data_IF_407937356884
#
_entry.id   IF_407937356884
#
_cell.length_a   1.000
_cell.length_b   1.000
_cell.length_c   1.000
_cell.angle_alpha   90.00
_cell.angle_beta   90.00
_cell.angle_gamma   90.00
#
_symmetry.space_group_name_H-M   'P 1'
#
loop_
_entity.id
_entity.type
_entity.pdbx_description
1 polymer ?
#
# COMPACT_ATOMS: atom_id res chain seq x y z
N UNK A 1 -27.61 -0.26 5.33
CA UNK A 1 -28.75 0.03 6.48
C UNK A 1 -28.58 -0.02 7.67
N UNK A 2 -28.04 1.56 8.40
CA UNK A 2 -28.44 1.80 9.54
C UNK A 2 -28.99 1.92 11.04
N UNK A 3 -30.18 1.32 10.44
CA UNK A 3 -30.98 1.46 11.80
C UNK A 3 -31.30 0.12 11.96
N UNK A 4 -31.95 -0.43 13.02
CA UNK A 4 -31.78 -1.99 14.10
C UNK A 4 -32.68 -2.25 13.71
N UNK A 5 -34.02 -2.17 13.10
CA UNK A 5 -34.68 -2.81 12.67
C UNK A 5 -34.47 -3.39 11.42
N UNK A 6 -33.85 -2.81 10.54
CA UNK A 6 -33.37 -3.20 9.11
C UNK A 6 -32.40 -3.75 9.36
N UNK A 7 -31.50 -4.19 10.26
CA UNK A 7 -30.31 -4.99 9.90
C UNK A 7 -30.74 -5.99 10.86
N UNK A 8 -31.67 -6.34 12.02
CA UNK A 8 -31.93 -7.47 12.82
C UNK A 8 -32.23 -8.64 11.66
N UNK A 9 -32.67 -8.50 10.52
CA UNK A 9 -33.03 -9.54 9.62
C UNK A 9 -31.44 -10.19 9.36
N UNK A 10 -30.39 -9.52 9.41
CA UNK A 10 -29.43 -10.32 9.49
C UNK A 10 -28.26 -10.87 10.01
N UNK A 11 -28.83 -10.82 11.43
CA UNK A 11 -28.50 -11.46 12.50
C UNK A 11 -27.28 -10.89 13.52
N UNK A 12 -27.05 -11.40 14.47
CA UNK A 12 -26.02 -10.77 15.67
C UNK A 12 -24.62 -10.21 14.85
N UNK A 13 -24.25 -10.37 13.97
CA UNK A 13 -23.39 -10.07 12.92
C UNK A 13 -23.49 -8.54 12.65
N UNK A 14 -24.74 -8.16 12.72
CA UNK A 14 -25.67 -6.98 11.83
C UNK A 14 -25.48 -5.80 13.19
N UNK A 15 -25.20 -5.63 14.12
CA UNK A 15 -25.37 -4.89 15.14
C UNK A 15 -24.43 -3.65 14.71
N UNK A 16 -23.66 -3.83 14.05
CA UNK A 16 -22.80 -2.37 13.61
C UNK A 16 -22.93 -1.99 12.06
N UNK A 17 -24.51 -2.66 11.56
CA UNK A 17 -24.66 -1.92 10.23
C UNK A 17 -24.72 -3.09 9.22
N UNK A 18 -25.22 -3.45 8.15
CA UNK A 18 -25.02 -4.30 6.37
C UNK A 18 -25.10 -2.95 5.54
N UNK A 19 -24.02 -3.69 5.02
CA UNK A 19 -23.81 -3.17 3.94
C UNK A 19 -24.05 -4.29 2.49
N UNK A 20 -25.79 -4.14 1.53
CA UNK A 20 -26.22 -5.23 1.06
C UNK A 20 -25.27 -4.47 -0.72
N UNK A 21 -24.58 -5.33 -1.36
CA UNK A 21 -23.80 -5.16 -2.47
C UNK A 21 -24.37 -5.95 -3.66
N UNK A 22 -25.30 -5.39 -4.60
CA UNK A 22 -25.79 -6.04 -5.54
C UNK A 22 -25.34 -6.24 -6.61
N UNK A 23 -24.45 -7.24 -7.43
CA UNK A 23 -23.91 -7.14 -8.77
C UNK A 23 -24.88 -6.87 -9.95
N UNK A 24 -24.58 -6.53 -11.11
CA UNK A 24 -25.77 -6.19 -12.04
C UNK A 24 -25.66 -7.71 -12.45
N UNK A 25 -27.37 -8.19 -12.98
CA UNK A 25 -28.00 -9.53 -13.54
C UNK A 25 -28.08 -8.81 -14.64
N UNK A 26 -28.24 -10.16 -15.40
CA UNK A 26 -28.87 -9.97 -16.57
C UNK A 26 -30.03 -9.26 -17.32
N UNK A 27 -30.21 -8.21 -18.23
CA UNK A 27 -31.50 -7.55 -18.58
C UNK A 27 -32.26 -8.39 -19.46
N UNK A 28 -33.58 -8.72 -19.87
CA UNK A 28 -33.51 -8.67 -21.03
C UNK A 28 -33.72 -8.23 -22.47
N UNK A 29 -33.55 -8.77 -23.19
CA UNK A 29 -33.22 -8.05 -24.58
C UNK A 29 -31.68 -8.22 -25.16
N UNK A 30 -31.41 -7.84 -26.27
CA UNK A 30 -30.28 -7.52 -26.91
C UNK A 30 -29.15 -7.85 -25.99
N UNK A 31 -28.13 -9.04 -26.35
CA UNK A 31 -26.96 -8.60 -25.82
C UNK A 31 -25.98 -7.46 -25.64
N UNK A 32 -25.73 -7.15 -24.43
CA UNK A 32 -24.99 -6.21 -24.32
C UNK A 32 -22.97 -6.40 -23.90
N UNK A 33 -22.23 -5.59 -24.64
CA UNK A 33 -21.17 -5.87 -24.43
C UNK A 33 -20.51 -4.18 -24.36
N UNK A 34 -19.95 -4.33 -22.99
CA UNK A 34 -18.80 -3.21 -22.39
C UNK A 34 -17.27 -3.70 -22.22
N UNK A 35 -16.38 -2.67 -22.66
CA UNK A 35 -15.14 -2.92 -22.38
C UNK A 35 -15.07 -1.68 -21.77
N UNK A 36 -14.29 -1.21 -21.10
CA UNK A 36 -13.52 -0.36 -20.14
C UNK A 36 -12.39 -0.95 -20.38
N UNK A 37 -10.98 0.56 -20.26
CA UNK A 37 -9.72 0.57 -19.73
C UNK A 37 -9.67 1.59 -19.74
N UNK A 38 -8.17 1.96 -18.51
CA UNK A 38 -7.92 3.19 -18.15
C UNK A 38 -6.62 2.37 -17.79
N UNK A 39 -5.73 3.90 -18.02
CA UNK A 39 -3.84 3.53 -17.25
C UNK A 39 -4.08 4.96 -16.24
N UNK A 40 -3.39 4.59 -15.22
CA UNK A 40 -3.30 5.65 -14.03
C UNK A 40 -1.41 5.60 -13.93
N UNK A 41 -1.13 7.28 -13.89
CA UNK A 41 0.42 7.49 -13.18
C UNK A 41 0.21 8.08 -12.28
N UNK A 42 1.29 7.35 -11.30
CA UNK A 42 0.71 7.73 -9.69
C UNK A 42 2.69 8.63 -9.16
N UNK A 43 2.50 9.40 -8.75
CA UNK A 43 3.57 10.34 -7.99
C UNK A 43 3.62 10.30 -6.69
N UNK A 44 4.39 10.53 -5.58
CA UNK A 44 4.46 10.61 -4.57
C UNK A 44 4.03 13.06 -4.93
N UNK A 45 2.92 12.59 -3.67
CA UNK A 45 2.38 14.18 -3.88
C UNK A 45 3.04 15.15 -3.62
N UNK A 46 3.48 15.45 -1.99
CA UNK A 46 4.52 16.11 -1.37
C UNK A 46 5.64 15.30 -0.92
N UNK A 47 7.15 15.40 -0.70
CA UNK A 47 7.79 14.95 -0.17
C UNK A 47 7.88 15.84 1.33
N UNK A 48 8.54 15.18 2.52
CA UNK A 48 8.73 16.22 3.33
C UNK A 48 10.42 17.29 3.32
N UNK A 49 10.58 18.16 4.06
CA UNK A 49 11.61 18.79 4.01
C UNK A 49 12.57 17.87 4.74
N UNK A 50 13.60 17.32 4.88
CA UNK A 50 14.67 16.59 5.39
C UNK A 50 15.86 17.46 5.44
N UNK A 51 16.70 16.79 6.59
CA UNK A 51 17.87 18.28 6.77
C UNK A 51 19.18 17.65 5.58
N UNK A 52 19.71 18.48 4.87
CA UNK A 52 20.67 18.69 3.97
C UNK A 52 21.94 17.45 5.08
N UNK A 53 22.82 16.90 4.12
CA UNK A 53 24.07 16.56 4.73
C UNK A 53 24.82 17.20 5.62
N UNK A 54 24.96 18.75 5.46
CA UNK A 54 25.65 19.49 6.33
C UNK A 54 24.75 19.92 7.39
N UNK A 55 23.66 20.29 7.38
CA UNK A 55 22.85 20.12 8.87
C UNK A 55 22.52 19.28 9.88
N UNK A 56 22.52 17.87 8.81
CA UNK A 56 22.85 16.98 9.82
C UNK A 56 23.76 17.02 10.63
N UNK A 57 25.08 16.57 9.74
CA UNK A 57 26.34 16.37 10.50
C UNK A 57 26.49 17.90 11.55
N UNK A 58 25.69 19.01 11.35
CA UNK A 58 25.45 20.01 12.31
C UNK A 58 24.52 20.24 13.83
N UNK A 59 23.64 19.15 13.13
CA UNK A 59 22.49 18.65 13.92
C UNK A 59 23.51 17.85 15.29
N UNK A 60 24.06 17.08 14.45
CA UNK A 60 24.33 15.94 15.45
C UNK A 60 25.51 16.20 16.51
N UNK A 61 26.36 17.24 16.07
CA UNK A 61 27.15 17.94 16.88
C UNK A 61 26.28 19.23 17.91
N UNK A 62 25.42 19.62 17.76
CA UNK A 62 24.55 20.15 18.73
C UNK A 62 24.12 19.60 19.61
N UNK A 63 23.64 18.20 19.31
CA UNK A 63 23.12 17.36 20.17
C UNK A 63 23.91 16.98 21.30
N UNK A 64 25.35 16.41 20.47
CA UNK A 64 26.09 16.11 21.64
C UNK A 64 26.66 16.98 22.78
N UNK A 65 26.74 18.44 22.43
CA UNK A 65 26.98 18.90 22.88
C UNK A 65 25.97 19.65 24.20
N UNK A 66 24.83 19.55 23.35
CA UNK A 66 23.55 19.57 24.83
C UNK A 66 23.50 18.43 25.73
N UNK A 67 23.65 17.27 25.52
CA UNK A 67 23.41 16.56 25.70
C UNK A 67 24.50 16.04 26.91
N UNK A 68 26.01 15.67 26.81
CA UNK A 68 26.95 15.28 27.30
C UNK A 68 28.34 16.48 27.46
N UNK A 69 27.65 17.77 26.86
CA UNK A 69 28.41 18.86 26.72
C UNK A 69 29.98 18.52 26.20
N UNK A 70 30.44 17.52 25.75
CA UNK A 70 31.23 16.37 24.99
C UNK A 70 31.22 16.29 23.25
N UNK A 71 32.27 16.81 22.94
CA UNK A 71 32.11 16.50 20.69
C UNK A 71 32.15 14.94 21.02
N UNK A 72 32.95 14.34 21.83
CA UNK A 72 33.55 12.69 21.39
C UNK A 72 32.63 12.00 20.82
N UNK A 73 31.20 11.97 21.06
CA UNK A 73 30.16 11.09 20.67
C UNK A 73 30.14 11.72 19.26
N UNK A 74 30.22 12.80 19.11
CA UNK A 74 30.34 13.53 17.14
C UNK A 74 31.75 12.90 16.95
N UNK A 75 32.62 13.05 17.38
CA UNK A 75 34.06 12.76 16.62
C UNK A 75 34.35 11.36 16.56
N UNK A 76 33.78 10.62 17.44
CA UNK A 76 33.60 8.75 16.49
C UNK A 76 33.18 8.78 15.27
N UNK A 77 32.27 9.51 14.78
CA UNK A 77 31.37 9.27 13.82
C UNK A 77 31.57 10.30 12.10
N UNK A 78 31.95 11.09 12.94
CA UNK A 78 31.79 12.91 12.07
C UNK A 78 33.32 13.69 11.90
N UNK A 79 33.95 12.63 12.72
CA UNK A 79 35.43 13.23 12.93
C UNK A 79 35.67 14.91 13.28
N UNK A 80 36.74 15.58 12.79
CA UNK A 80 36.69 16.91 13.96
C UNK A 80 35.60 18.00 13.41
N UNK A 81 34.80 18.82 14.25
CA UNK A 81 33.92 19.76 13.36
C UNK A 81 34.79 20.84 13.31
N UNK A 82 35.82 20.89 12.67
CA UNK A 82 36.18 22.02 12.17
C UNK A 82 36.81 21.73 10.52
N UNK A 83 36.29 20.17 10.35
CA UNK A 83 36.42 19.96 9.30
C UNK A 83 34.66 19.18 8.66
N UNK A 84 33.73 20.28 9.08
CA UNK A 84 32.73 19.84 9.20
C UNK A 84 32.09 20.46 7.36
N UNK A 85 33.16 21.34 6.95
CA UNK A 85 32.65 21.32 5.57
C UNK A 85 32.76 20.33 4.42
N UNK A 86 33.28 19.23 4.78
CA UNK A 86 33.41 17.96 3.94
C UNK A 86 31.69 17.12 3.74
N UNK A 87 31.12 17.98 4.47
CA UNK A 87 29.47 17.70 4.62
C UNK A 87 28.75 18.35 3.61
N UNK A 88 29.33 19.19 2.91
CA UNK A 88 28.76 19.98 2.17
C UNK A 88 28.45 19.13 0.97
N UNK A 89 27.77 18.09 0.66
CA UNK A 89 27.67 16.84 -0.24
C UNK A 89 26.33 16.55 -0.60
N UNK A 90 25.88 16.32 -1.46
CA UNK A 90 24.86 16.04 -1.92
C UNK A 90 24.01 14.74 -1.22
N UNK A 91 23.50 14.88 -0.59
CA UNK A 91 22.42 13.84 0.16
C UNK A 91 21.71 12.98 -0.35
N UNK A 92 21.65 11.32 0.24
CA UNK A 92 20.59 10.45 -0.48
C UNK A 92 19.15 10.75 -0.08
N UNK A 93 18.25 11.50 -0.88
CA UNK A 93 16.56 11.43 -0.82
C UNK A 93 16.50 10.05 -0.20
N UNK A 94 16.05 9.81 0.66
CA UNK A 94 15.69 8.65 0.90
C UNK A 94 13.81 8.35 0.51
N UNK A 95 12.92 9.46 0.70
CA UNK A 95 11.86 9.45 0.39
C UNK A 95 11.77 9.05 -1.10
N UNK A 96 12.57 9.78 -1.99
CA UNK A 96 12.69 9.59 -3.51
C UNK A 96 13.42 7.78 -3.93
N UNK A 97 14.40 7.26 -3.18
CA UNK A 97 14.90 6.24 -3.63
C UNK A 97 13.65 5.38 -2.80
N UNK A 98 12.96 5.38 -1.83
CA UNK A 98 11.76 4.35 -1.45
C UNK A 98 10.41 5.03 -1.78
N UNK A 99 10.10 5.73 -2.48
CA UNK A 99 8.92 6.22 -2.95
C UNK A 99 8.93 6.78 -4.07
N UNK A 100 9.84 7.68 -4.25
CA UNK A 100 9.43 8.49 -6.01
C UNK A 100 9.76 7.51 -6.95
N UNK A 101 9.75 6.16 -6.77
CA UNK A 101 9.41 5.67 -7.92
C UNK A 101 7.99 6.14 -9.13
N UNK A 102 7.73 6.48 -10.27
CA UNK A 102 6.39 6.37 -10.78
C UNK A 102 5.40 5.20 -10.79
N UNK A 103 4.46 5.09 -9.77
CA UNK A 103 3.59 4.55 -10.28
C UNK A 103 2.47 4.01 -11.06
N UNK A 104 1.90 2.96 -11.92
CA UNK A 104 1.32 2.41 -12.87
C UNK A 104 0.13 1.51 -12.81
N UNK A 105 -0.65 2.06 -13.11
CA UNK A 105 -1.79 1.14 -13.30
C UNK A 105 -2.33 0.72 -14.52
N UNK A 106 -2.84 -0.28 -14.81
CA UNK A 106 -3.72 -0.58 -15.99
C UNK A 106 -4.97 -1.29 -15.43
N UNK A 107 -6.12 -0.86 -15.80
CA UNK A 107 -7.04 -1.92 -15.52
C UNK A 107 -8.30 -2.54 -17.04
N UNK A 108 -8.36 -2.95 -16.74
CA UNK A 108 -9.38 -3.56 -17.82
C UNK A 108 -10.61 -3.84 -17.55
N UNK A 109 -11.72 -3.85 -17.88
CA UNK A 109 -13.21 -4.37 -17.43
C UNK A 109 -13.85 -5.20 -18.50
N UNK A 110 -14.14 -6.06 -18.71
CA UNK A 110 -15.01 -6.50 -19.85
C UNK A 110 -16.66 -7.21 -18.94
N UNK A 111 -17.15 -6.76 -19.77
CA UNK A 111 -18.64 -7.06 -19.15
C UNK A 111 -19.79 -7.42 -20.11
N UNK A 112 -19.74 -8.51 -20.11
CA UNK A 112 -21.06 -9.15 -21.31
C UNK A 112 -22.47 -9.61 -20.62
N UNK A 113 -23.41 -8.61 -20.82
CA UNK A 113 -24.95 -9.33 -20.34
C UNK A 113 -26.07 -9.36 -21.46
N UNK A 114 -27.15 -9.96 -21.15
CA UNK A 114 -28.06 -10.38 -21.79
C UNK A 114 -29.03 -10.87 -21.60
N UNK A 115 -30.01 -11.61 -22.30
CA UNK A 115 -31.18 -12.29 -21.90
C UNK A 115 -32.57 -12.38 -22.64
N UNK A 116 -33.55 -13.77 -22.58
CA UNK A 116 -34.75 -13.68 -22.86
C UNK A 116 -35.49 -13.34 -21.67
N UNK A 117 -36.58 -12.96 -21.74
CA UNK A 117 -37.82 -13.14 -20.22
C UNK A 117 -37.40 -14.25 -19.74
N UNK A 118 -37.08 -15.93 -20.14
CA UNK A 118 -36.59 -17.09 -19.50
C UNK A 118 -35.55 -17.30 -19.13
N UNK A 119 -34.54 -16.68 -19.75
CA UNK A 119 -32.97 -16.76 -19.41
C UNK A 119 -32.15 -15.80 -19.16
N UNK A 120 -31.81 -14.99 -18.25
CA UNK A 120 -30.63 -13.87 -18.04
C UNK A 120 -29.65 -14.31 -17.66
N UNK A 121 -28.60 -13.56 -18.00
CA UNK A 121 -26.74 -13.94 -18.20
C UNK A 121 -26.36 -12.65 -17.74
N UNK A 122 -25.11 -12.86 -16.93
CA UNK A 122 -24.33 -11.79 -16.80
C UNK A 122 -22.52 -12.26 -16.92
N UNK A 123 -21.97 -11.90 -17.56
CA UNK A 123 -20.80 -12.65 -17.33
C UNK A 123 -19.76 -10.85 -17.39
N UNK A 124 -18.21 -10.96 -15.89
CA UNK A 124 -17.90 -9.83 -15.92
C UNK A 124 -16.92 -10.69 -15.60
N UNK A 125 -15.48 -9.87 -16.80
CA UNK A 125 -14.30 -10.13 -16.20
C UNK A 125 -14.16 -8.78 -15.85
N UNK A 126 -12.73 -8.50 -15.01
CA UNK A 126 -11.81 -7.19 -14.43
C UNK A 126 -10.49 -8.22 -14.25
N UNK A 127 -9.51 -7.38 -14.96
CA UNK A 127 -8.02 -7.42 -14.62
C UNK A 127 -7.42 -6.24 -13.79
N UNK A 128 -6.89 -6.25 -13.02
CA UNK A 128 -6.41 -4.68 -12.28
C UNK A 128 -4.58 -5.09 -12.38
N UNK A 129 -3.99 -4.37 -12.67
CA UNK A 129 -2.51 -4.74 -12.45
C UNK A 129 -1.84 -2.98 -12.01
N UNK A 130 -1.28 -3.00 -10.73
CA UNK A 130 -0.83 -1.68 -10.33
C UNK A 130 0.31 -1.71 -9.88
N UNK A 131 1.75 -1.15 -10.03
CA UNK A 131 2.75 -1.12 -9.75
C UNK A 131 2.55 -0.12 -8.81
N UNK A 132 2.91 0.00 -7.38
CA UNK A 132 3.11 1.12 -6.57
C UNK A 132 3.96 2.00 -6.47
N UNK A 133 3.91 3.46 -6.11
CA UNK A 133 5.13 4.31 -5.77
C UNK A 133 5.90 3.84 -5.00
N UNK A 134 5.34 3.11 -3.94
CA UNK A 134 6.63 2.56 -2.94
C UNK A 134 7.29 1.36 -3.62
N UNK A 135 8.98 1.57 -3.29
CA UNK A 135 9.92 0.11 -4.01
C UNK A 135 8.88 -1.31 -3.75
N UNK A 136 9.23 -1.97 -3.96
CA UNK A 136 9.10 -3.69 -3.70
C UNK A 136 7.39 -3.78 -3.56
N UNK A 137 6.31 -2.81 -4.14
CA UNK A 137 4.81 -2.94 -3.69
C UNK A 137 4.03 -3.15 -4.92
N UNK A 138 2.97 -3.46 -5.38
CA UNK A 138 2.38 -3.95 -6.36
C UNK A 138 1.27 -4.94 -6.34
N UNK A 139 -0.08 -4.44 -6.54
CA UNK A 139 -1.42 -5.46 -6.62
C UNK A 139 -1.80 -6.31 -8.23
N UNK A 140 -2.18 -7.20 -8.04
CA UNK A 140 -2.53 -7.52 -9.10
C UNK A 140 -3.70 -8.15 -8.60
N UNK A 141 -5.19 -8.22 -9.85
CA UNK A 141 -5.89 -9.31 -8.97
C UNK A 141 -7.00 -9.26 -10.53
N UNK A 142 -7.34 -10.65 -10.65
CA UNK A 142 -8.17 -10.76 -12.22
C UNK A 142 -9.23 -11.50 -10.81
N UNK A 143 -10.75 -11.25 -11.84
CA UNK A 143 -11.78 -11.27 -10.64
C UNK A 143 -12.60 -11.71 -12.21
N UNK A 144 -13.85 -12.75 -11.79
CA UNK A 144 -14.39 -13.11 -12.79
C UNK A 144 -15.99 -13.24 -11.97
N UNK A 145 -16.66 -13.24 -12.63
CA UNK A 145 -18.48 -13.28 -12.08
C UNK A 145 -18.96 -13.75 -13.46
N UNK A 146 -19.80 -14.96 -13.55
CA UNK A 146 -21.10 -15.20 -13.71
C UNK A 146 -22.18 -15.38 -12.87
N UNK A 147 -23.10 -15.10 -13.48
CA UNK A 147 -24.52 -14.91 -12.75
C UNK A 147 -25.59 -15.28 -14.31
N UNK A 148 -26.45 -16.79 -13.89
CA UNK A 148 -27.34 -16.92 -14.69
C UNK A 148 -28.54 -16.99 -14.03
N UNK A 149 -29.77 -16.53 -14.29
CA UNK A 149 -31.42 -16.95 -14.10
C UNK A 149 -31.95 -17.63 -15.18
N UNK A 150 -32.87 -18.35 -14.94
CA UNK A 150 -33.30 -19.25 -16.02
C UNK A 150 -34.86 -19.78 -15.20
N UNK A 151 -35.77 -19.34 -15.90
CA UNK A 151 -37.19 -19.35 -15.45
C UNK A 151 -37.44 -20.63 -16.05
N UNK A 152 -37.88 -22.00 -15.86
CA UNK A 152 -38.17 -23.02 -16.75
C UNK A 152 -39.75 -22.96 -17.03
N UNK A 153 -40.84 -22.76 -15.82
CA UNK A 153 -41.91 -22.14 -15.61
C UNK A 153 -42.30 -21.32 -14.96
N UNK A 154 -43.15 -20.48 -14.64
CA UNK A 154 -43.70 -19.57 -14.41
C UNK A 154 -44.20 -19.60 -12.71
N UNK A 155 -43.72 -20.83 -12.00
CA UNK A 155 -43.98 -20.83 -10.66
C UNK A 155 -42.44 -21.19 -10.09
N UNK A 156 -41.12 -21.68 -11.09
CA UNK A 156 -39.98 -21.80 -10.78
C UNK A 156 -38.80 -20.98 -11.50
N UNK A 157 -37.84 -20.37 -10.76
CA UNK A 157 -36.90 -19.63 -10.91
C UNK A 157 -35.65 -20.46 -10.52
N UNK A 158 -34.31 -20.23 -10.98
CA UNK A 158 -33.53 -20.78 -10.73
C UNK A 158 -31.86 -20.12 -11.15
N UNK A 159 -31.77 -19.41 -9.85
CA UNK A 159 -30.75 -18.54 -10.15
C UNK A 159 -28.89 -19.41 -9.58
N UNK A 160 -28.06 -19.79 -10.37
CA UNK A 160 -26.95 -19.38 -10.21
C UNK A 160 -25.94 -18.15 -10.62
N UNK A 161 -25.36 -18.66 -9.46
CA UNK A 161 -23.47 -17.25 -9.21
C UNK A 161 -22.61 -18.38 -8.89
N UNK A 162 -21.72 -18.05 -10.03
CA UNK A 162 -20.18 -18.27 -9.79
C UNK A 162 -19.58 -16.91 -9.66
N UNK A 163 -18.19 -16.77 -8.73
CA UNK A 163 -17.22 -15.78 -8.48
C UNK A 163 -16.05 -16.61 -8.41
N UNK A 164 -15.17 -15.96 -8.73
CA UNK A 164 -13.55 -16.46 -8.81
C UNK A 164 -12.81 -14.96 -8.89
N UNK A 165 -12.26 -14.98 -7.79
CA UNK A 165 -11.16 -14.01 -7.48
C UNK A 165 -9.42 -14.72 -7.45
N UNK A 166 -8.76 -14.02 -7.94
CA UNK A 166 -7.48 -14.50 -7.76
C UNK A 166 -6.35 -13.37 -7.50
N UNK A 167 -6.08 -12.93 -6.67
CA UNK A 167 -5.20 -11.65 -5.84
C UNK A 167 -3.87 -11.87 -5.29
N UNK A 168 -2.98 -11.32 -6.00
CA UNK A 168 -1.49 -11.27 -5.56
C UNK A 168 -1.03 -9.66 -5.13
N UNK A 169 -0.24 -9.75 -3.64
CA UNK A 169 0.05 -8.23 -2.86
C UNK A 169 1.19 -8.61 -2.57
N UNK A 170 2.38 -7.80 -3.57
CA UNK A 170 3.57 -6.93 -3.43
C UNK A 170 3.78 -6.42 -2.00
N UNK A 171 4.90 -5.94 -1.56
CA UNK A 171 4.68 -5.53 -0.60
C UNK A 171 4.64 -4.99 0.63
N UNK A 172 5.16 -5.15 1.67
CA UNK A 172 4.85 -4.99 3.11
C UNK A 172 4.05 -3.87 3.32
N UNK A 173 3.74 -2.67 2.99
CA UNK A 173 2.63 -1.93 3.13
C UNK A 173 3.55 -0.53 3.30
N UNK A 174 2.69 0.42 3.48
CA UNK A 174 3.31 1.66 4.24
C UNK A 174 3.51 1.77 5.67
N UNK A 175 2.73 1.12 6.44
CA UNK A 175 2.52 0.31 7.59
C UNK A 175 2.79 -0.47 8.40
N UNK A 176 3.26 -0.84 9.00
CA UNK A 176 3.48 -2.26 9.90
C UNK A 176 2.21 -2.70 10.58
N UNK A 177 1.82 -3.98 10.24
CA UNK A 177 0.56 -4.96 10.15
C UNK A 177 -0.15 -4.62 12.01
N UNK A 178 1.01 -4.22 13.29
CA UNK A 178 0.40 -4.08 14.02
C UNK A 178 1.26 -3.00 14.63
N UNK A 179 1.00 -1.88 14.13
CA UNK A 179 1.79 -0.84 14.05
C UNK A 179 0.90 0.11 15.65
N UNK A 180 1.66 -0.05 16.43
CA UNK A 180 1.29 0.73 17.66
C UNK A 180 1.46 1.87 18.01
N UNK A 181 2.34 2.84 16.87
CA UNK A 181 2.33 3.92 16.94
C UNK A 181 2.96 4.06 15.44
N UNK A 182 2.72 5.80 14.81
CA UNK A 182 3.31 6.25 13.54
C UNK A 182 4.65 6.67 13.92
N UNK A 183 5.47 6.38 14.95
CA UNK A 183 6.73 6.51 15.25
C UNK A 183 7.16 4.72 14.62
N UNK A 184 6.80 4.13 14.26
CA UNK A 184 7.03 2.60 13.99
C UNK A 184 6.71 2.65 12.20
N UNK A 185 6.00 3.74 11.33
CA UNK A 185 5.96 3.52 10.02
C UNK A 185 7.25 3.65 9.55
N UNK A 186 7.26 3.26 7.97
CA UNK A 186 8.29 2.87 7.50
C UNK A 186 8.72 4.08 6.48
N UNK A 187 7.89 5.27 6.78
CA UNK A 187 8.21 6.50 6.26
C UNK A 187 9.63 6.49 7.57
N UNK A 188 9.00 6.39 8.50
CA UNK A 188 10.38 7.12 9.35
C UNK A 188 11.86 6.87 9.40
N UNK A 189 12.09 5.70 8.86
CA UNK A 189 13.67 5.47 8.24
C UNK A 189 14.00 6.45 7.07
N UNK A 190 12.90 7.05 6.02
CA UNK A 190 13.15 7.72 4.86
C UNK A 190 13.49 8.97 5.61
N UNK A 191 13.00 9.04 6.63
CA UNK A 191 12.80 10.67 7.37
C UNK A 191 14.34 11.00 7.42
N UNK A 192 14.38 9.67 8.59
CA UNK A 192 15.50 10.48 10.08
C UNK A 192 16.77 9.44 10.08
N UNK A 193 16.97 8.71 8.86
CA UNK A 193 18.08 8.16 8.22
C UNK A 193 19.00 9.29 7.60
N UNK A 194 20.49 8.88 8.42
CA UNK A 194 21.61 9.54 8.10
C UNK A 194 21.02 9.41 6.37
N UNK A 195 21.90 11.19 5.56
CA UNK A 195 21.65 11.34 4.22
C UNK A 195 22.61 10.66 3.19
N UNK A 196 24.22 10.20 4.54
CA UNK A 196 25.11 9.67 3.71
C UNK A 196 25.52 8.51 4.24
N UNK A 197 26.08 7.85 3.97
CA UNK A 197 27.01 6.04 4.71
C UNK A 197 27.66 7.11 5.79
N UNK A 198 27.42 6.48 7.06
CA UNK A 198 28.62 6.74 8.42
C UNK A 198 28.80 5.26 9.02
N UNK A 199 29.80 5.03 8.99
CA UNK A 199 30.04 3.51 9.69
C UNK A 199 30.10 3.85 11.02
N UNK A 200 29.38 2.69 11.47
CA UNK A 200 28.92 2.39 13.02
C UNK A 200 27.74 3.11 13.83
N UNK A 201 27.06 3.86 12.82
CA UNK A 201 26.22 4.92 13.53
C UNK A 201 24.50 3.80 13.52
N UNK A 202 24.63 3.02 12.39
CA UNK A 202 23.99 2.30 12.01
C UNK A 202 23.48 1.13 11.99
N UNK A 203 24.96 0.36 12.65
CA UNK A 203 25.09 -0.76 13.42
C UNK A 203 25.21 -1.20 14.90
N UNK A 204 25.24 0.08 15.87
CA UNK A 204 25.55 -0.17 17.38
C UNK A 204 24.22 -1.04 17.62
N UNK A 205 24.72 -1.95 18.43
CA UNK A 205 24.16 -3.43 19.16
C UNK A 205 23.59 -2.50 20.59
N UNK A 206 22.63 -1.30 20.44
CA UNK A 206 21.92 -0.75 21.37
C UNK A 206 20.34 -1.47 21.09
N UNK A 207 20.68 -2.05 22.22
CA UNK A 207 19.21 -2.44 22.91
C UNK A 207 17.91 -2.31 22.73
N UNK A 208 18.01 -1.48 22.70
CA UNK A 208 16.24 -0.15 22.47
C UNK A 208 16.11 -0.16 21.30
N UNK A 209 15.42 -1.23 20.59
CA UNK A 209 14.57 -1.49 19.81
C UNK A 209 13.98 -0.12 18.83
N UNK A 210 13.68 0.85 19.98
CA UNK A 210 12.81 2.20 19.37
C UNK A 210 13.45 3.01 18.96
N UNK A 211 15.12 2.92 19.01
CA UNK A 211 16.14 3.72 18.47
C UNK A 211 17.19 3.26 17.24
N UNK A 212 16.80 2.08 17.18
CA UNK A 212 17.34 1.27 16.03
C UNK A 212 17.00 2.11 14.57
N UNK A 213 17.75 2.31 13.72
CA UNK A 213 17.70 3.04 12.18
C UNK A 213 18.26 2.38 11.20
N UNK A 214 17.22 1.64 10.75
CA UNK A 214 17.57 0.97 9.42
C UNK A 214 17.24 1.75 8.43
N UNK A 215 18.68 1.12 7.15
CA UNK A 215 18.48 1.84 6.34
C UNK A 215 17.71 1.63 5.56
N UNK A 216 16.15 2.73 4.86
CA UNK A 216 15.14 2.37 4.64
C UNK A 216 14.85 1.49 3.03
N UNK A 217 15.87 1.23 2.00
CA UNK A 217 15.60 0.10 1.24
C UNK A 217 15.92 -1.04 1.96
N UNK A 218 16.84 -1.21 3.17
CA UNK A 218 16.83 -2.86 3.29
C UNK A 218 15.42 -3.11 3.98
N UNK A 219 15.40 -1.50 4.84
CA UNK A 219 14.23 -1.71 5.68
C UNK A 219 12.77 -2.44 4.84
N UNK A 220 12.72 -1.99 3.76
CA UNK A 220 11.88 -2.36 2.82
C UNK A 220 11.59 -3.82 2.04
N UNK A 221 13.10 -4.45 1.89
CA UNK A 221 13.49 -5.28 1.33
C UNK A 221 13.20 -6.40 2.70
N UNK A 222 13.76 -6.40 4.06
CA UNK A 222 13.85 -7.18 4.66
C UNK A 222 11.97 -7.51 5.14
N UNK A 223 11.26 -6.51 4.92
CA UNK A 223 9.43 -5.78 4.75
C UNK A 223 9.44 -6.97 3.74
N UNK A 224 9.14 -6.98 2.66
CA UNK A 224 8.71 -7.24 1.06
C UNK A 224 8.07 -8.75 1.69
N UNK A 225 6.82 -8.80 1.30
CA UNK A 225 5.92 -9.53 0.99
C UNK A 225 5.45 -10.09 -0.03
N UNK A 226 5.01 -11.46 -0.34
CA UNK A 226 4.30 -11.77 -1.29
C UNK A 226 2.97 -12.53 -0.56
N UNK A 227 1.76 -11.85 -0.78
CA UNK A 227 0.20 -12.91 -0.33
C UNK A 227 -0.25 -13.05 -1.92
N UNK A 228 -0.60 -14.31 -1.46
CA UNK A 228 -1.47 -14.75 -2.73
C UNK A 228 -2.55 -14.98 -2.36
N UNK A 229 -4.20 -15.25 -2.74
CA UNK A 229 -5.65 -15.43 -2.54
C UNK A 229 -6.36 -16.00 -3.34
N UNK A 230 -6.48 -16.82 -3.44
CA UNK A 230 -8.06 -17.56 -4.26
C UNK A 230 -8.98 -17.84 -3.49
N UNK A 231 -9.95 -17.17 -4.31
CA UNK A 231 -11.07 -17.03 -3.64
C UNK A 231 -12.54 -17.53 -4.64
#
# INVERSE_FOLDING_TARGET
MKDASSTAIYGSRGANGVIIVTTKSGKEGKVSVNYNAYISYKKIAKKLDVLSSYDYAKWQYERAMLAEGKPDKYTQYFGNYQDIDMYQIEGNDWQEQTFGRTGFTFNHNLSISGGTDKTKYSFNYSHINDKAIMQMSGFKRDNLSLKLSNKPNKKVTLDFSLRYSDTQIEGGGANEQNEISSADSRLRHSMIYPPFPVGNLTDSGDTDDNFNLYNPVVSLSDNDRFQKRKT
#
